data_IF_887595964026
#
_entry.id   IF_887595964026
#
_cell.length_a   1.000
_cell.length_b   1.000
_cell.length_c   1.000
_cell.angle_alpha   90.00
_cell.angle_beta   90.00
_cell.angle_gamma   90.00
#
_symmetry.space_group_name_H-M   'P 1'
#
loop_
_entity.id
_entity.type
_entity.pdbx_description
1 polymer ?
2 non-polymer ?
3 water ?
#
# COMPACT_ATOMS: atom_id res chain seq x y z
N UNK A 20 2.91 -20.48 11.16
CA UNK A 20 2.63 -19.04 10.88
C UNK A 20 3.22 -18.60 9.55
N UNK A 21 2.42 -17.93 8.73
CA UNK A 21 2.87 -17.47 7.43
C UNK A 21 2.06 -16.27 6.90
N UNK A 22 2.77 -15.34 6.25
CA UNK A 22 2.15 -14.13 5.74
C UNK A 22 2.16 -14.02 4.21
N UNK A 23 0.97 -13.98 3.61
CA UNK A 23 0.79 -13.87 2.16
C UNK A 23 0.32 -12.48 1.71
N UNK A 24 1.04 -11.91 0.76
CA UNK A 24 0.72 -10.61 0.18
C UNK A 24 0.62 -10.85 -1.33
N UNK A 25 -0.52 -10.53 -1.91
CA UNK A 25 -0.71 -10.75 -3.33
C UNK A 25 -1.83 -9.81 -3.77
N UNK A 26 -2.04 -9.68 -5.08
CA UNK A 26 -3.10 -8.79 -5.53
C UNK A 26 -4.28 -9.48 -6.21
N UNK A 27 -5.42 -8.81 -6.17
CA UNK A 27 -6.63 -9.30 -6.78
C UNK A 27 -7.31 -8.08 -7.37
N UNK A 28 -7.93 -8.27 -8.52
CA UNK A 28 -8.64 -7.19 -9.17
C UNK A 28 -10.04 -7.18 -8.60
N UNK A 29 -10.72 -6.06 -8.80
CA UNK A 29 -12.09 -5.92 -8.36
C UNK A 29 -12.89 -7.02 -9.06
N UNK A 30 -12.58 -7.22 -10.34
CA UNK A 30 -13.24 -8.23 -11.17
C UNK A 30 -13.16 -9.62 -10.55
N UNK A 31 -12.12 -9.87 -9.76
CA UNK A 31 -11.98 -11.16 -9.10
C UNK A 31 -12.73 -11.12 -7.78
N UNK A 32 -12.91 -9.92 -7.24
CA UNK A 32 -13.63 -9.76 -5.98
C UNK A 32 -15.13 -9.55 -6.23
N UNK A 51 -13.22 -20.66 1.25
CA UNK A 51 -14.61 -20.27 1.04
C UNK A 51 -15.12 -19.50 2.26
N UNK A 52 -14.96 -20.11 3.43
CA UNK A 52 -15.36 -19.50 4.70
C UNK A 52 -14.37 -18.39 5.03
N UNK A 53 -13.09 -18.70 4.89
CA UNK A 53 -12.06 -17.72 5.19
C UNK A 53 -12.07 -16.53 4.25
N UNK A 54 -12.54 -16.73 3.03
CA UNK A 54 -12.57 -15.65 2.06
C UNK A 54 -13.56 -14.55 2.42
N UNK A 55 -14.66 -14.91 3.07
CA UNK A 55 -15.63 -13.91 3.47
C UNK A 55 -15.21 -13.29 4.80
N UNK A 56 -14.37 -14.01 5.56
CA UNK A 56 -13.88 -13.48 6.83
C UNK A 56 -13.01 -12.30 6.44
N UNK A 57 -12.24 -12.50 5.37
CA UNK A 57 -11.37 -11.47 4.84
C UNK A 57 -12.24 -10.27 4.44
N UNK A 58 -13.20 -10.52 3.55
CA UNK A 58 -14.10 -9.46 3.10
C UNK A 58 -14.79 -8.75 4.28
N UNK A 59 -15.21 -9.53 5.28
CA UNK A 59 -15.87 -8.98 6.46
C UNK A 59 -14.90 -8.14 7.28
N UNK A 60 -13.65 -8.07 6.82
CA UNK A 60 -12.63 -7.29 7.52
C UNK A 60 -12.08 -6.21 6.61
N UNK A 61 -12.68 -6.08 5.43
CA UNK A 61 -12.23 -5.08 4.47
C UNK A 61 -12.92 -3.73 4.53
N UNK A 62 -12.29 -2.75 3.90
CA UNK A 62 -12.79 -1.37 3.83
C UNK A 62 -14.09 -1.33 3.02
N UNK A 63 -15.18 -0.83 3.60
CA UNK A 63 -16.42 -0.77 2.83
C UNK A 63 -16.20 0.18 1.65
N UNK A 64 -16.50 -0.32 0.46
CA UNK A 64 -16.34 0.39 -0.81
C UNK A 64 -16.66 1.88 -0.86
N UNK A 65 -16.26 2.50 -1.97
CA UNK A 65 -16.51 3.90 -2.26
C UNK A 65 -16.58 4.02 -3.77
N UNK A 66 -16.74 5.25 -4.26
CA UNK A 66 -16.84 5.51 -5.69
C UNK A 66 -15.77 4.85 -6.55
N UNK A 67 -14.57 4.65 -5.99
CA UNK A 67 -13.49 4.10 -6.79
C UNK A 67 -13.26 2.59 -6.75
N UNK A 68 -14.22 1.85 -6.21
CA UNK A 68 -14.12 0.39 -6.15
C UNK A 68 -14.96 -0.20 -7.29
N UNK A 69 -14.30 -0.47 -8.41
CA UNK A 69 -14.96 -1.03 -9.57
C UNK A 69 -13.92 -1.61 -10.51
N UNK A 70 -14.32 -2.17 -11.67
CA UNK A 70 -13.34 -2.73 -12.60
C UNK A 70 -12.12 -1.82 -12.80
N UNK A 71 -10.95 -2.44 -12.95
CA UNK A 71 -9.73 -1.67 -13.12
C UNK A 71 -8.99 -1.54 -11.80
N UNK A 72 -9.74 -1.35 -10.73
CA UNK A 72 -9.19 -1.22 -9.39
C UNK A 72 -8.59 -2.53 -8.92
N UNK A 73 -7.35 -2.48 -8.43
CA UNK A 73 -6.72 -3.68 -7.93
C UNK A 73 -6.44 -3.51 -6.44
N UNK A 74 -6.23 -4.62 -5.74
CA UNK A 74 -5.95 -4.57 -4.31
C UNK A 74 -4.84 -5.54 -3.93
N UNK A 75 -4.06 -5.17 -2.92
CA UNK A 75 -3.04 -6.05 -2.41
C UNK A 75 -3.61 -6.47 -1.06
N UNK A 76 -3.67 -7.77 -0.79
CA UNK A 76 -4.20 -8.25 0.48
C UNK A 76 -3.11 -9.02 1.23
N UNK A 77 -3.00 -8.74 2.53
CA UNK A 77 -2.03 -9.41 3.37
C UNK A 77 -2.81 -10.37 4.24
N UNK A 78 -2.62 -11.67 4.02
CA UNK A 78 -3.34 -12.70 4.75
C UNK A 78 -2.50 -13.68 5.57
N UNK A 79 -2.89 -13.85 6.83
CA UNK A 79 -2.21 -14.75 7.75
C UNK A 79 -3.22 -15.65 8.45
N UNK A 80 -3.10 -16.96 8.21
CA UNK A 80 -3.99 -17.95 8.80
C UNK A 80 -5.45 -17.63 8.49
N UNK A 81 -5.73 -17.41 7.21
CA UNK A 81 -7.09 -17.12 6.78
C UNK A 81 -7.66 -15.75 7.12
N UNK A 82 -6.83 -14.84 7.62
CA UNK A 82 -7.33 -13.51 7.95
C UNK A 82 -6.61 -12.30 7.32
N UNK A 83 -7.38 -11.24 7.09
CA UNK A 83 -6.88 -10.02 6.51
C UNK A 83 -6.14 -9.18 7.54
N UNK A 84 -4.83 -9.04 7.39
CA UNK A 84 -4.08 -8.25 8.35
C UNK A 84 -3.74 -6.87 7.81
N UNK A 85 -3.74 -6.72 6.49
CA UNK A 85 -3.42 -5.43 5.89
C UNK A 85 -3.84 -5.40 4.43
N UNK A 86 -3.88 -4.20 3.86
CA UNK A 86 -4.25 -4.09 2.46
C UNK A 86 -4.11 -2.67 1.95
N UNK A 87 -4.18 -2.53 0.64
CA UNK A 87 -4.06 -1.24 0.02
C UNK A 87 -4.68 -1.34 -1.35
N UNK A 88 -5.20 -0.23 -1.82
CA UNK A 88 -5.88 -0.22 -3.11
C UNK A 88 -5.16 0.57 -4.17
N UNK A 89 -5.17 0.05 -5.39
CA UNK A 89 -4.54 0.73 -6.51
C UNK A 89 -5.56 1.10 -7.58
N UNK A 90 -5.48 2.34 -8.05
CA UNK A 90 -6.36 2.85 -9.09
C UNK A 90 -5.51 3.52 -10.17
N UNK A 91 -5.88 3.33 -11.43
CA UNK A 91 -5.14 3.96 -12.53
C UNK A 91 -5.33 5.47 -12.49
N UNK A 92 -4.26 6.20 -12.82
CA UNK A 92 -4.32 7.65 -12.81
C UNK A 92 -5.31 8.23 -13.81
N UNK A 93 -5.57 7.53 -14.91
CA UNK A 93 -6.51 8.07 -15.89
C UNK A 93 -7.96 7.74 -15.56
N UNK A 94 -8.18 6.82 -14.64
CA UNK A 94 -9.54 6.48 -14.24
C UNK A 94 -9.84 7.44 -13.09
N UNK A 95 -11.12 7.67 -12.78
CA UNK A 95 -11.45 8.58 -11.68
C UNK A 95 -10.78 8.11 -10.38
N UNK A 96 -10.22 9.04 -9.62
CA UNK A 96 -9.56 8.67 -8.38
C UNK A 96 -9.61 9.78 -7.34
N UNK A 97 -9.03 9.53 -6.18
CA UNK A 97 -9.04 10.50 -5.10
C UNK A 97 -8.27 11.78 -5.36
N UNK A 98 -7.26 11.72 -6.22
CA UNK A 98 -6.48 12.90 -6.54
C UNK A 98 -7.24 13.76 -7.56
N UNK A 99 -7.81 13.11 -8.57
CA UNK A 99 -8.54 13.81 -9.62
C UNK A 99 -9.95 14.24 -9.23
N UNK A 100 -10.56 13.55 -8.27
CA UNK A 100 -11.92 13.89 -7.87
C UNK A 100 -12.06 14.32 -6.41
N UNK A 101 -11.96 13.38 -5.49
CA UNK A 101 -12.09 13.71 -4.07
C UNK A 101 -11.37 15.00 -3.67
N UNK A 102 -10.08 15.08 -3.99
CA UNK A 102 -9.29 16.23 -3.62
C UNK A 102 -8.83 17.06 -4.80
N UNK A 103 -9.77 17.24 -5.73
CA UNK A 103 -9.57 18.02 -6.93
C UNK A 103 -9.12 19.44 -6.58
N UNK A 104 -9.89 20.11 -5.73
CA UNK A 104 -9.57 21.47 -5.33
C UNK A 104 -8.18 21.62 -4.71
N UNK A 105 -7.69 20.55 -4.08
CA UNK A 105 -6.39 20.59 -3.42
C UNK A 105 -5.15 20.46 -4.32
N UNK A 106 -5.20 19.56 -5.30
CA UNK A 106 -4.04 19.32 -6.14
C UNK A 106 -4.21 19.54 -7.65
N UNK A 107 -5.20 20.34 -8.04
CA UNK A 107 -5.43 20.60 -9.46
C UNK A 107 -4.31 21.41 -10.11
N UNK A 108 -3.30 21.79 -9.33
CA UNK A 108 -2.18 22.56 -9.86
C UNK A 108 -0.95 21.69 -10.06
N UNK A 109 -1.13 20.38 -9.91
CA UNK A 109 -0.05 19.42 -10.06
C UNK A 109 -0.19 18.63 -11.37
N UNK A 110 0.88 18.59 -12.16
CA UNK A 110 0.86 17.86 -13.42
C UNK A 110 0.90 16.36 -13.18
N UNK A 111 -0.09 15.64 -13.69
CA UNK A 111 -0.12 14.21 -13.52
C UNK A 111 0.16 13.47 -14.82
N UNK A 112 1.03 12.46 -14.76
CA UNK A 112 1.39 11.65 -15.93
C UNK A 112 0.12 11.04 -16.48
N UNK A 113 0.18 10.56 -17.72
CA UNK A 113 -0.97 9.93 -18.35
C UNK A 113 -1.06 8.49 -17.87
N UNK A 114 0.09 7.92 -17.57
CA UNK A 114 0.20 6.54 -17.12
C UNK A 114 0.66 6.48 -15.67
N UNK A 115 -0.05 5.72 -14.85
CA UNK A 115 0.33 5.62 -13.47
C UNK A 115 -0.71 5.01 -12.56
N UNK A 116 -0.33 4.85 -11.31
CA UNK A 116 -1.24 4.28 -10.35
C UNK A 116 -1.29 5.12 -9.08
N UNK A 117 -2.46 5.11 -8.45
CA UNK A 117 -2.58 5.82 -7.19
C UNK A 117 -2.98 4.78 -6.15
N UNK A 118 -2.24 4.71 -5.05
CA UNK A 118 -2.61 3.77 -4.00
C UNK A 118 -3.48 4.55 -3.02
N UNK A 119 -4.34 3.87 -2.31
CA UNK A 119 -5.19 4.54 -1.34
C UNK A 119 -5.73 3.50 -0.39
N UNK A 120 -6.44 3.96 0.64
CA UNK A 120 -7.03 3.09 1.64
C UNK A 120 -5.99 2.14 2.21
N UNK A 121 -4.85 2.73 2.52
CA UNK A 121 -3.77 1.98 3.11
C UNK A 121 -4.32 1.45 4.43
N UNK A 122 -4.45 0.14 4.50
CA UNK A 122 -5.00 -0.49 5.67
C UNK A 122 -4.10 -1.49 6.35
N UNK A 123 -4.01 -1.35 7.66
CA UNK A 123 -3.25 -2.27 8.48
C UNK A 123 -3.98 -2.46 9.81
N UNK A 124 -4.32 -3.69 10.14
CA UNK A 124 -4.96 -3.93 11.43
C UNK A 124 -3.85 -4.30 12.42
N UNK A 125 -3.39 -3.31 13.18
CA UNK A 125 -2.32 -3.55 14.13
C UNK A 125 -2.69 -4.60 15.19
N UNK A 126 -3.93 -4.56 15.69
CA UNK A 126 -4.35 -5.52 16.70
C UNK A 126 -4.31 -6.96 16.16
N UNK A 127 -4.82 -7.19 14.96
CA UNK A 127 -4.80 -8.54 14.39
C UNK A 127 -3.39 -8.99 13.99
N UNK A 128 -2.58 -8.08 13.47
CA UNK A 128 -1.22 -8.43 13.06
C UNK A 128 -0.47 -8.95 14.28
N UNK A 129 -0.55 -8.20 15.37
CA UNK A 129 0.11 -8.57 16.62
C UNK A 129 -0.27 -9.99 17.03
N UNK A 130 -1.57 -10.25 17.06
CA UNK A 130 -2.08 -11.55 17.46
C UNK A 130 -1.67 -12.71 16.56
N UNK A 131 -1.40 -12.43 15.29
CA UNK A 131 -1.02 -13.48 14.35
C UNK A 131 0.46 -13.50 13.98
N UNK A 132 1.05 -12.32 13.83
CA UNK A 132 2.45 -12.21 13.43
C UNK A 132 3.34 -11.86 14.62
N UNK A 133 2.77 -11.94 15.81
CA UNK A 133 3.52 -11.62 17.00
C UNK A 133 3.77 -10.13 17.06
N UNK A 134 4.10 -9.65 18.25
CA UNK A 134 4.35 -8.24 18.45
C UNK A 134 5.69 -7.82 17.86
N UNK A 135 5.75 -6.55 17.44
CA UNK A 135 6.95 -5.96 16.86
C UNK A 135 7.17 -6.29 15.38
N UNK A 136 6.30 -7.13 14.82
CA UNK A 136 6.41 -7.48 13.41
C UNK A 136 6.13 -6.19 12.61
N UNK A 137 6.99 -5.87 11.63
CA UNK A 137 6.80 -4.66 10.83
C UNK A 137 5.87 -4.83 9.62
N UNK A 138 4.63 -5.22 9.89
CA UNK A 138 3.64 -5.42 8.85
C UNK A 138 3.58 -4.19 7.93
N UNK A 139 3.82 -3.02 8.52
CA UNK A 139 3.79 -1.77 7.77
C UNK A 139 4.89 -1.71 6.71
N UNK A 140 6.12 -2.03 7.11
CA UNK A 140 7.24 -2.02 6.17
C UNK A 140 7.05 -3.09 5.11
N UNK A 141 6.39 -4.19 5.47
CA UNK A 141 6.12 -5.29 4.54
C UNK A 141 5.17 -4.88 3.42
N UNK A 142 4.05 -4.25 3.79
CA UNK A 142 3.08 -3.82 2.80
C UNK A 142 3.73 -2.82 1.84
N UNK A 143 4.64 -2.00 2.36
CA UNK A 143 5.35 -1.03 1.52
C UNK A 143 6.18 -1.80 0.50
N UNK A 144 6.80 -2.89 0.97
CA UNK A 144 7.62 -3.75 0.14
C UNK A 144 6.74 -4.45 -0.88
N UNK A 145 5.55 -4.87 -0.44
CA UNK A 145 4.61 -5.53 -1.32
C UNK A 145 4.19 -4.55 -2.40
N UNK A 146 4.05 -3.28 -2.01
CA UNK A 146 3.66 -2.24 -2.94
C UNK A 146 4.68 -2.00 -4.04
N UNK A 147 5.97 -1.97 -3.65
CA UNK A 147 7.04 -1.76 -4.61
C UNK A 147 7.09 -2.99 -5.54
N UNK A 148 7.08 -4.18 -4.96
CA UNK A 148 7.14 -5.41 -5.74
C UNK A 148 5.97 -5.59 -6.70
N UNK A 149 4.79 -5.17 -6.28
CA UNK A 149 3.62 -5.27 -7.12
C UNK A 149 3.75 -4.22 -8.22
N UNK A 150 4.31 -3.07 -7.87
CA UNK A 150 4.47 -2.00 -8.83
C UNK A 150 5.40 -2.43 -9.96
N UNK A 151 6.51 -3.06 -9.61
CA UNK A 151 7.46 -3.50 -10.62
C UNK A 151 6.82 -4.54 -11.52
N UNK A 152 6.03 -5.42 -10.92
CA UNK A 152 5.35 -6.49 -11.64
C UNK A 152 4.25 -5.94 -12.57
N UNK A 153 3.88 -4.67 -12.39
CA UNK A 153 2.82 -4.11 -13.20
C UNK A 153 3.22 -2.92 -14.03
N UNK A 154 4.53 -2.67 -14.08
CA UNK A 154 5.08 -1.57 -14.87
C UNK A 154 4.85 -0.14 -14.36
N UNK A 155 5.17 0.09 -13.09
CA UNK A 155 5.05 1.42 -12.52
C UNK A 155 6.36 1.72 -11.82
N UNK A 156 7.04 2.76 -12.29
CA UNK A 156 8.29 3.14 -11.68
C UNK A 156 8.06 3.70 -10.29
N UNK A 157 6.96 4.41 -10.11
CA UNK A 157 6.66 4.96 -8.80
C UNK A 157 5.15 4.96 -8.58
N UNK A 158 4.73 5.34 -7.38
CA UNK A 158 3.32 5.35 -7.03
C UNK A 158 2.85 6.68 -6.43
N UNK A 159 1.73 7.19 -6.94
CA UNK A 159 1.18 8.44 -6.43
C UNK A 159 0.18 8.11 -5.32
N UNK A 160 0.14 8.95 -4.29
CA UNK A 160 -0.78 8.73 -3.18
C UNK A 160 -1.04 10.01 -2.37
N UNK A 161 -2.16 10.02 -1.65
CA UNK A 161 -2.54 11.12 -0.79
C UNK A 161 -2.52 10.57 0.62
N UNK A 162 -1.68 11.12 1.48
CA UNK A 162 -1.64 10.61 2.85
C UNK A 162 -1.90 11.69 3.88
N UNK A 163 -2.11 11.26 5.11
CA UNK A 163 -2.34 12.18 6.21
C UNK A 163 -0.99 12.47 6.84
N UNK A 164 -0.96 13.52 7.65
CA UNK A 164 0.25 13.92 8.35
C UNK A 164 0.93 12.68 8.95
N UNK A 165 0.18 11.92 9.76
CA UNK A 165 0.68 10.71 10.42
C UNK A 165 1.24 9.72 9.44
N UNK A 166 0.48 9.39 8.40
CA UNK A 166 0.97 8.44 7.42
C UNK A 166 2.28 8.99 6.86
N UNK A 167 2.33 10.30 6.62
CA UNK A 167 3.56 10.89 6.12
C UNK A 167 4.68 10.65 7.13
N UNK A 168 4.39 10.80 8.42
CA UNK A 168 5.42 10.58 9.44
C UNK A 168 5.97 9.16 9.34
N UNK A 169 5.08 8.19 9.17
CA UNK A 169 5.48 6.79 9.05
C UNK A 169 6.30 6.51 7.78
N UNK A 170 5.79 6.95 6.63
CA UNK A 170 6.48 6.76 5.37
C UNK A 170 7.89 7.32 5.46
N UNK A 171 8.01 8.46 6.12
CA UNK A 171 9.30 9.12 6.28
C UNK A 171 10.21 8.24 7.12
N UNK A 172 9.70 7.80 8.27
CA UNK A 172 10.47 6.96 9.17
C UNK A 172 10.86 5.61 8.57
N UNK A 173 10.08 5.13 7.60
CA UNK A 173 10.35 3.83 6.99
C UNK A 173 11.62 3.79 6.16
N UNK A 174 12.15 4.97 5.85
CA UNK A 174 13.35 5.04 5.04
C UNK A 174 13.05 5.11 3.56
N UNK A 175 11.84 4.70 3.18
CA UNK A 175 11.42 4.74 1.79
C UNK A 175 11.61 6.19 1.31
N UNK A 176 12.27 6.39 0.16
CA UNK A 176 12.54 7.74 -0.34
C UNK A 176 11.40 8.43 -1.07
N UNK A 177 10.29 8.60 -0.36
CA UNK A 177 9.10 9.20 -0.90
C UNK A 177 9.34 10.65 -1.30
N UNK A 178 8.45 11.20 -2.11
CA UNK A 178 8.59 12.57 -2.55
C UNK A 178 7.29 13.35 -2.39
N UNK A 179 7.31 14.34 -1.51
CA UNK A 179 6.13 15.16 -1.33
C UNK A 179 6.04 16.09 -2.54
N UNK A 180 4.94 16.00 -3.28
CA UNK A 180 4.72 16.82 -4.45
C UNK A 180 4.01 18.09 -4.00
N UNK A 181 3.18 17.95 -2.97
CA UNK A 181 2.46 19.10 -2.44
C UNK A 181 1.76 18.86 -1.13
N UNK A 182 1.97 19.78 -0.20
CA UNK A 182 1.33 19.71 1.10
C UNK A 182 0.07 20.55 0.90
N UNK A 183 -1.06 20.06 1.38
CA UNK A 183 -2.29 20.82 1.24
C UNK A 183 -3.03 20.83 2.56
N UNK A 184 -3.97 21.74 2.69
CA UNK A 184 -4.74 21.80 3.91
C UNK A 184 -6.15 21.32 3.66
N UNK A 185 -6.46 20.18 4.24
CA UNK A 185 -7.78 19.60 4.13
C UNK A 185 -8.66 20.58 4.91
N UNK A 186 -8.34 20.76 6.18
CA UNK A 186 -9.07 21.67 7.05
C UNK A 186 -8.17 22.82 7.48
N UNK A 187 -8.46 23.37 8.66
CA UNK A 187 -7.67 24.47 9.21
C UNK A 187 -6.34 23.90 9.68
N UNK A 188 -6.41 22.74 10.33
CA UNK A 188 -5.24 22.07 10.88
C UNK A 188 -4.94 20.72 10.25
N UNK A 189 -5.82 20.26 9.37
CA UNK A 189 -5.62 18.98 8.70
C UNK A 189 -4.74 19.09 7.47
N UNK A 190 -3.53 18.59 7.59
CA UNK A 190 -2.60 18.63 6.47
C UNK A 190 -2.56 17.26 5.83
N UNK A 191 -2.62 17.25 4.50
CA UNK A 191 -2.55 16.02 3.74
C UNK A 191 -1.50 16.26 2.66
N UNK A 192 -0.94 15.19 2.12
CA UNK A 192 0.11 15.36 1.15
C UNK A 192 -0.04 14.48 -0.07
N UNK A 193 0.44 15.00 -1.20
CA UNK A 193 0.45 14.25 -2.44
C UNK A 193 1.89 13.75 -2.54
N UNK A 194 2.06 12.44 -2.62
CA UNK A 194 3.38 11.85 -2.66
C UNK A 194 3.61 10.96 -3.84
N UNK A 195 4.88 10.78 -4.18
CA UNK A 195 5.24 9.84 -5.22
C UNK A 195 6.06 8.90 -4.37
N UNK A 196 5.82 7.60 -4.53
CA UNK A 196 6.55 6.58 -3.78
C UNK A 196 7.44 5.88 -4.81
N UNK A 197 8.77 5.96 -4.63
CA UNK A 197 9.71 5.34 -5.57
C UNK A 197 9.63 3.83 -5.56
N UNK A 198 9.56 3.25 -6.75
CA UNK A 198 9.47 1.79 -6.88
C UNK A 198 10.55 1.21 -7.77
N UNK A 199 11.74 1.82 -7.73
CA UNK A 199 12.86 1.31 -8.51
C UNK A 199 13.55 0.19 -7.74
N UNK A 200 14.57 -0.40 -8.35
CA UNK A 200 15.32 -1.50 -7.73
C UNK A 200 15.94 -1.09 -6.41
N UNK A 201 16.39 0.16 -6.31
CA UNK A 201 17.01 0.62 -5.07
C UNK A 201 16.00 0.65 -3.94
N UNK A 202 14.78 1.07 -4.27
CA UNK A 202 13.71 1.16 -3.29
C UNK A 202 13.32 -0.24 -2.84
N UNK A 203 13.25 -1.16 -3.80
CA UNK A 203 12.90 -2.54 -3.49
C UNK A 203 13.93 -3.15 -2.55
N UNK A 204 15.20 -3.05 -2.92
CA UNK A 204 16.27 -3.59 -2.08
C UNK A 204 16.30 -2.90 -0.71
N UNK A 205 16.06 -1.59 -0.71
CA UNK A 205 16.07 -0.82 0.52
C UNK A 205 14.98 -1.29 1.51
N UNK A 206 13.76 -1.50 1.03
CA UNK A 206 12.69 -1.96 1.91
C UNK A 206 12.90 -3.43 2.19
N UNK A 207 13.44 -4.13 1.20
CA UNK A 207 13.70 -5.55 1.36
C UNK A 207 14.73 -5.83 2.43
N UNK A 208 15.86 -5.13 2.37
CA UNK A 208 16.91 -5.33 3.35
C UNK A 208 16.43 -4.94 4.72
N UNK A 209 15.52 -3.97 4.74
CA UNK A 209 14.95 -3.48 5.97
C UNK A 209 14.16 -4.59 6.65
N UNK A 210 13.23 -5.16 5.91
CA UNK A 210 12.39 -6.26 6.38
C UNK A 210 13.23 -7.48 6.77
N UNK A 211 14.35 -7.69 6.09
CA UNK A 211 15.20 -8.84 6.38
C UNK A 211 15.87 -8.75 7.75
N UNK A 212 16.82 -7.84 7.90
CA UNK A 212 17.51 -7.69 9.17
C UNK A 212 16.51 -7.43 10.30
N UNK A 213 15.27 -7.11 9.93
CA UNK A 213 14.20 -6.84 10.90
C UNK A 213 13.44 -8.09 11.30
N UNK A 214 13.15 -8.93 10.32
CA UNK A 214 12.40 -10.15 10.56
C UNK A 214 13.31 -11.36 10.53
N UNK A 215 14.49 -11.18 9.93
CA UNK A 215 15.44 -12.26 9.82
C UNK A 215 14.94 -13.35 8.88
N UNK A 216 13.99 -13.00 8.02
CA UNK A 216 13.44 -13.97 7.09
C UNK A 216 14.46 -14.22 5.98
N UNK A 217 14.26 -15.29 5.19
CA UNK A 217 15.18 -15.61 4.10
C UNK A 217 15.31 -14.40 3.16
N UNK A 218 16.54 -14.09 2.72
CA UNK A 218 16.78 -12.96 1.81
C UNK A 218 16.03 -12.96 0.47
N UNK A 219 15.75 -14.14 -0.07
CA UNK A 219 15.05 -14.24 -1.36
C UNK A 219 13.53 -14.06 -1.22
N UNK A 220 13.04 -14.18 0.01
CA UNK A 220 11.62 -14.05 0.30
C UNK A 220 11.09 -12.62 0.10
N UNK A 221 11.99 -11.63 0.11
CA UNK A 221 11.56 -10.26 -0.06
C UNK A 221 11.78 -9.74 -1.47
N UNK A 222 12.19 -10.63 -2.36
CA UNK A 222 12.47 -10.24 -3.74
C UNK A 222 11.36 -10.61 -4.72
N UNK A 223 10.40 -11.38 -4.25
CA UNK A 223 9.35 -11.88 -5.12
C UNK A 223 7.99 -11.21 -5.09
N UNK A 224 7.15 -11.61 -6.05
CA UNK A 224 5.79 -11.13 -6.15
C UNK A 224 4.95 -12.16 -6.87
N UNK A 225 3.92 -12.71 -6.21
CA UNK A 225 3.48 -12.43 -4.84
C UNK A 225 4.54 -12.62 -3.77
N UNK A 226 4.27 -12.09 -2.59
CA UNK A 226 5.17 -12.21 -1.45
C UNK A 226 4.70 -13.30 -0.50
N UNK A 227 5.65 -13.89 0.22
CA UNK A 227 5.35 -14.92 1.20
C UNK A 227 6.39 -14.82 2.31
N UNK A 228 5.96 -14.45 3.51
CA UNK A 228 6.89 -14.31 4.62
C UNK A 228 6.63 -15.27 5.77
N UNK A 229 7.70 -15.87 6.31
CA UNK A 229 7.59 -16.81 7.44
C UNK A 229 7.45 -16.02 8.73
N UNK A 230 6.29 -16.10 9.37
CA UNK A 230 6.08 -15.39 10.62
C UNK A 230 6.15 -16.36 11.79
X LIG B 1 6.56 -0.84 11.24
X LIG B 1 5.48 0.50 11.16
X LIG B 1 8.19 -0.28 11.08
X LIG B 1 6.21 -1.94 9.95
X LIG B 1 6.38 -1.65 12.75
X LIG C 1 -4.72 23.96 -0.54
X LIG C 1 -4.54 25.68 -0.63
X LIG C 1 -4.63 23.47 1.11
X LIG C 1 -3.47 23.20 -1.45
X LIG C 1 -6.26 23.51 -1.18
X LIG D 1 -3.65 6.99 4.91
X LIG D 1 -3.20 8.65 5.09
X LIG D 1 -2.44 6.16 3.99
X LIG D 1 -5.17 6.88 4.10
X LIG D 1 -3.77 6.26 6.48
X LIG E 1 0.95 1.77 10.32
X LIG E 1 1.69 2.54 11.68
X LIG E 1 1.25 0.07 10.40
X LIG E 1 1.62 2.41 8.86
X LIG E 1 -0.76 2.06 10.34
X LIG F 1 10.21 -9.56 14.44
X LIG F 1 9.86 -8.22 13.40
X LIG F 1 9.94 -9.11 16.08
X LIG F 1 11.86 -10.04 14.23
X LIG F 1 9.16 -10.89 14.04
X LIG G 1 -4.22 -0.06 -11.51
X LIG G 1 -3.53 1.52 -11.63
X LIG G 1 -4.66 -0.37 -9.87
X LIG G 1 -3.05 -1.24 -12.02
X LIG G 1 -5.62 -0.17 -12.51
X LIG H 1 -6.52 11.04 3.66
X LIG H 1 -7.18 12.52 4.25
X LIG H 1 -6.59 9.84 4.90
X LIG H 1 -4.88 11.28 3.18
X LIG H 1 -7.45 10.50 2.30
#
# INVERSE_FOLDING_TARGET
MGSSHHHHHHSSGLVPRGSHMLELFDVSYEELQTTRSEELYKLRKKTFSDRLGWEVICSQGMESDEFDGPGTRYILGICEGQLVCSVRFTSLDRPNMITHTFQHCFSDVTLPAYGTESSRFFVDKARARALLGEHYPISQVLFLAMVNWAQNNAYGNIYTIVSRAMLKILTRSGWQIKVIKEAFLTEKERIYLLTLPAGQDDKQQLGGDVVSRTGCPPVAVTTWPLTLPV
REO RE O12 O13 O14 O15
REO RE O12 O13 O14 O15
REO RE O12 O13 O14 O15
REO RE O12 O13 O14 O15
REO RE O12 O13 O14 O15
REO RE O12 O13 O14 O15
REO RE O12 O13 O14 O15
#
